data_IF_385365056187
#
_entry.id   IF_385365056187
#
_cell.length_a   1.000
_cell.length_b   1.000
_cell.length_c   1.000
_cell.angle_alpha   90.00
_cell.angle_beta   90.00
_cell.angle_gamma   90.00
#
_symmetry.space_group_name_H-M   'P 1'
#
loop_
_entity.id
_entity.type
_entity.pdbx_description
1 polymer ?
#
# COMPACT_ATOMS: atom_id res chain seq x y z
N UNK A 1 -31.12 24.35 36.56
CA UNK A 1 -30.44 23.23 36.03
C UNK A 1 -29.34 22.42 36.70
N UNK A 2 -29.04 21.38 36.39
CA UNK A 2 -27.60 20.62 37.65
C UNK A 2 -26.43 21.79 37.19
N UNK A 3 -25.60 21.63 38.35
CA UNK A 3 -24.27 22.57 38.57
C UNK A 3 -23.28 21.89 37.24
N UNK A 4 -23.34 20.76 36.13
CA UNK A 4 -22.93 20.32 35.58
C UNK A 4 -22.64 21.05 34.26
N UNK A 5 -23.82 21.15 33.95
CA UNK A 5 -24.32 22.29 32.51
C UNK A 5 -23.44 23.27 32.04
N UNK A 6 -23.32 23.97 33.49
CA UNK A 6 -22.38 25.37 33.52
C UNK A 6 -20.85 25.04 33.93
N UNK A 7 -20.68 23.97 34.04
CA UNK A 7 -18.93 23.70 34.33
C UNK A 7 -18.50 23.10 32.74
N UNK A 8 -19.59 22.25 31.98
CA UNK A 8 -19.28 22.03 30.68
C UNK A 8 -19.13 23.45 29.90
N UNK A 9 -19.72 23.92 30.10
CA UNK A 9 -19.88 25.71 29.18
C UNK A 9 -18.73 26.67 29.27
N UNK A 10 -18.33 26.58 30.41
CA UNK A 10 -16.87 27.00 31.35
C UNK A 10 -15.91 26.65 30.77
N UNK A 11 -15.63 24.98 30.49
CA UNK A 11 -14.54 24.46 30.37
C UNK A 11 -14.91 24.33 28.24
N UNK A 12 -15.85 24.46 27.53
CA UNK A 12 -15.92 24.61 26.33
C UNK A 12 -15.32 26.42 25.89
N UNK A 13 -15.80 27.28 26.64
CA UNK A 13 -15.05 28.70 26.81
C UNK A 13 -13.50 28.85 26.67
N UNK A 14 -13.50 28.24 27.51
CA UNK A 14 -11.56 28.39 27.89
C UNK A 14 -10.86 27.87 26.60
N UNK A 15 -11.33 26.11 26.50
CA UNK A 15 -10.88 25.34 24.93
C UNK A 15 -10.92 26.41 24.00
N UNK A 16 -12.13 27.25 23.82
CA UNK A 16 -12.20 28.16 22.38
C UNK A 16 -11.77 29.43 22.76
N UNK A 17 -11.39 29.89 24.01
CA UNK A 17 -10.29 31.16 24.31
C UNK A 17 -8.66 30.60 24.30
N UNK A 18 -8.42 29.60 24.28
CA UNK A 18 -7.22 29.27 24.38
C UNK A 18 -6.63 28.77 22.64
N UNK A 19 -7.48 28.60 22.08
CA UNK A 19 -7.15 28.46 20.40
C UNK A 19 -6.91 30.27 19.80
N UNK A 20 -7.37 31.23 20.31
CA UNK A 20 -7.16 32.88 19.79
C UNK A 20 -5.74 32.95 19.98
N UNK A 21 -5.18 32.12 21.64
CA UNK A 21 -3.73 33.23 21.35
C UNK A 21 -2.50 32.56 21.08
N UNK A 22 -2.44 31.62 20.28
CA UNK A 22 -1.05 31.52 19.52
C UNK A 22 -0.79 31.76 18.66
N UNK A 23 0.15 32.60 19.05
CA UNK A 23 0.95 33.77 18.02
C UNK A 23 1.72 32.69 17.27
N UNK A 24 2.16 33.27 16.05
CA UNK A 24 3.40 32.58 14.77
C UNK A 24 4.07 33.17 15.24
N UNK A 25 5.37 31.55 15.28
CA UNK A 25 6.70 32.18 15.33
C UNK A 25 7.22 31.87 14.48
N UNK A 26 8.45 32.46 13.71
CA UNK A 26 9.00 33.22 12.74
C UNK A 26 9.81 31.82 11.89
N UNK A 27 8.90 30.86 11.56
CA UNK A 27 9.55 30.38 10.04
C UNK A 27 8.68 29.76 9.73
N UNK A 28 8.08 30.87 8.43
CA UNK A 28 7.53 30.37 7.51
C UNK A 28 8.60 29.34 6.25
N UNK A 29 8.05 28.17 6.68
CA UNK A 29 8.48 27.40 4.77
C UNK A 29 6.77 27.23 4.34
N UNK A 30 7.65 27.13 2.91
CA UNK A 30 6.32 26.94 1.66
C UNK A 30 5.04 25.93 2.32
N UNK A 31 5.14 25.23 3.42
CA UNK A 31 3.86 24.53 4.17
C UNK A 31 2.47 25.09 4.22
N UNK A 32 3.03 26.45 4.58
CA UNK A 32 2.02 27.25 5.21
C UNK A 32 0.65 27.94 4.13
N UNK A 33 1.78 28.30 3.23
CA UNK A 33 0.75 28.36 1.40
C UNK A 33 -0.37 27.25 1.09
N UNK A 34 -0.06 25.98 1.04
CA UNK A 34 -0.24 24.84 1.15
C UNK A 34 -1.81 25.01 1.88
N UNK A 35 -1.75 25.02 2.88
CA UNK A 35 -2.87 25.08 4.25
C UNK A 35 -3.62 26.07 4.11
N UNK A 36 -3.31 26.86 3.32
CA UNK A 36 -4.28 27.96 2.96
C UNK A 36 -5.23 28.11 1.77
N UNK A 37 -4.60 26.95 0.65
CA UNK A 37 -5.39 26.54 -0.55
C UNK A 37 -6.65 26.17 -0.16
N UNK A 38 -6.64 25.05 0.87
CA UNK A 38 -8.21 24.15 1.20
C UNK A 38 -8.91 24.98 1.98
N UNK A 39 -9.17 25.89 1.97
CA UNK A 39 -10.25 26.58 2.56
C UNK A 39 -11.12 27.62 1.38
N UNK A 40 -11.55 26.24 0.73
CA UNK A 40 -12.77 26.43 -0.36
C UNK A 40 -13.79 26.01 0.36
N UNK A 41 -14.63 27.15 0.55
CA UNK A 41 -16.35 27.36 0.59
C UNK A 41 -17.00 25.47 1.14
N UNK A 42 -17.54 25.94 2.81
CA UNK A 42 -18.64 24.91 2.63
C UNK A 42 -18.64 23.40 2.75
N UNK A 43 -17.62 22.87 2.64
CA UNK A 43 -17.54 21.21 3.62
C UNK A 43 -16.13 21.08 3.81
N UNK A 44 -15.93 21.21 5.25
CA UNK A 44 -14.08 21.29 6.45
C UNK A 44 -14.52 19.45 6.42
N UNK A 45 -13.35 18.99 5.85
CA UNK A 45 -12.35 18.15 6.31
C UNK A 45 -11.82 18.19 7.47
N UNK A 46 -12.21 17.91 8.62
CA UNK A 46 -11.24 18.46 9.90
C UNK A 46 -10.09 18.18 9.47
N UNK A 47 -8.84 18.55 9.26
CA UNK A 47 -7.64 18.35 9.38
C UNK A 47 -7.61 18.02 11.34
N UNK A 48 -7.55 17.15 11.73
CA UNK A 48 -7.16 17.74 13.40
C UNK A 48 -5.79 16.46 13.46
N UNK A 49 -4.87 17.99 13.51
CA UNK A 49 -3.08 17.57 13.23
C UNK A 49 -3.20 17.59 15.49
N UNK A 50 -2.72 16.55 15.73
CA UNK A 50 -2.58 15.97 16.90
C UNK A 50 -1.44 15.55 16.77
N UNK A 51 -0.59 15.25 16.39
CA UNK A 51 0.68 14.89 15.61
C UNK A 51 0.56 12.80 15.88
N UNK A 52 -0.42 12.26 16.18
CA UNK A 52 -0.85 10.84 15.91
C UNK A 52 -2.09 10.76 15.47
N UNK A 53 -1.29 9.29 14.45
CA UNK A 53 -2.04 8.67 13.34
C UNK A 53 -3.00 7.85 13.92
N UNK A 54 -3.89 7.82 15.09
CA UNK A 54 -4.51 7.10 15.80
C UNK A 54 -5.69 8.19 16.17
N UNK A 55 -5.11 9.25 16.36
CA UNK A 55 -6.26 10.41 16.52
C UNK A 55 -7.27 10.79 15.35
N UNK A 56 -6.16 11.08 14.05
CA UNK A 56 -6.41 10.94 13.02
C UNK A 56 -7.29 9.71 12.19
N UNK A 57 -7.50 8.83 12.52
CA UNK A 57 -8.07 7.86 12.19
C UNK A 57 -9.02 7.50 13.13
N UNK A 58 -9.38 7.77 14.52
CA UNK A 58 -10.26 8.11 15.36
C UNK A 58 -11.25 9.06 15.23
N UNK A 59 -10.74 10.14 14.91
CA UNK A 59 -12.03 11.41 13.82
C UNK A 59 -12.34 10.85 12.43
N UNK A 60 -11.55 10.52 11.40
CA UNK A 60 -11.85 9.99 10.10
C UNK A 60 -13.47 8.48 10.59
N UNK A 61 -12.93 7.33 11.85
CA UNK A 61 -14.09 6.74 11.99
C UNK A 61 -15.22 7.32 12.32
N UNK A 62 -15.26 8.15 13.69
CA UNK A 62 -16.02 8.86 14.04
C UNK A 62 -17.09 9.56 12.87
N UNK A 63 -16.18 10.26 11.88
CA UNK A 63 -16.98 10.65 10.68
C UNK A 63 -17.56 9.39 9.96
N UNK A 64 -17.21 8.62 9.50
CA UNK A 64 -17.90 7.39 8.95
C UNK A 64 -18.73 6.83 9.97
N UNK A 65 -18.86 6.44 11.00
CA UNK A 65 -20.10 6.07 11.62
C UNK A 65 -20.89 7.40 11.90
N UNK A 66 -20.78 8.64 11.72
CA UNK A 66 -22.15 9.40 11.46
C UNK A 66 -22.75 9.10 10.35
N UNK A 67 -22.89 8.50 9.10
CA UNK A 67 -22.75 8.48 7.67
C UNK A 67 -22.54 9.62 6.80
N UNK A 68 -21.02 10.07 7.07
CA UNK A 68 -20.38 11.10 6.60
C UNK A 68 -18.97 10.20 5.80
N UNK A 69 -18.58 10.38 4.49
CA UNK A 69 -17.17 10.40 4.04
C UNK A 69 -16.14 10.80 4.49
N UNK A 70 -15.08 10.30 4.72
CA UNK A 70 -13.99 10.60 5.40
C UNK A 70 -12.97 9.57 4.74
N UNK A 71 -11.48 10.40 4.87
CA UNK A 71 -10.61 10.00 4.76
C UNK A 71 -9.20 9.95 5.95
N UNK A 72 -8.01 9.08 6.02
CA UNK A 72 -7.21 9.58 6.62
C UNK A 72 -6.00 9.54 5.88
N UNK A 73 -4.48 10.48 6.19
CA UNK A 73 -3.47 10.86 5.36
C UNK A 73 -2.82 9.98 6.39
N UNK A 74 -1.94 8.78 6.24
CA UNK A 74 -0.62 8.35 6.52
C UNK A 74 0.46 7.94 6.22
N UNK A 75 1.69 8.03 7.31
CA UNK A 75 2.72 6.91 6.49
C UNK A 75 3.09 6.16 7.12
N UNK A 76 4.49 5.29 6.85
CA UNK A 76 4.60 4.25 7.05
C UNK A 76 4.60 3.95 8.76
N UNK A 77 5.49 4.27 9.04
CA UNK A 77 5.65 4.81 10.87
C UNK A 77 4.08 4.66 11.40
N UNK A 78 3.16 6.06 10.97
CA UNK A 78 2.15 5.69 11.48
C UNK A 78 0.64 4.87 11.11
N UNK A 79 1.07 3.71 9.99
CA UNK A 79 0.31 2.65 9.80
C UNK A 79 0.71 1.75 11.28
N UNK A 80 1.87 1.76 11.47
CA UNK A 80 2.41 1.00 12.11
C UNK A 80 1.70 1.26 13.95
N UNK A 81 2.11 2.52 14.18
CA UNK A 81 2.11 3.01 15.15
C UNK A 81 0.36 3.15 15.61
N UNK A 82 -0.95 3.33 14.55
CA UNK A 82 -2.37 3.01 14.16
C UNK A 82 -2.71 1.37 13.96
N UNK A 83 -1.86 0.44 14.20
CA UNK A 83 -2.31 -0.78 13.94
C UNK A 83 -2.94 -1.32 14.32
N UNK A 84 -3.63 -1.06 15.79
CA UNK A 84 -5.04 -1.65 16.37
C UNK A 84 -6.05 -0.55 16.13
N UNK A 85 -5.91 0.53 15.27
CA UNK A 85 -6.94 1.78 15.08
C UNK A 85 -7.37 0.81 13.80
N UNK A 86 -6.76 0.34 12.89
CA UNK A 86 -6.96 0.11 11.37
C UNK A 86 -7.69 -1.29 11.56
N UNK A 87 -7.26 -1.65 12.32
CA UNK A 87 -7.55 -2.96 13.33
C UNK A 87 -9.35 -3.40 13.42
N UNK A 88 -9.63 -2.12 14.23
CA UNK A 88 -10.65 -1.25 15.17
C UNK A 88 -11.47 -0.86 13.97
N UNK A 89 -11.22 -0.36 13.17
CA UNK A 89 -12.26 0.09 12.16
C UNK A 89 -12.96 -0.84 11.24
N UNK A 90 -11.68 -1.87 10.25
CA UNK A 90 -12.09 -2.81 9.89
C UNK A 90 -13.29 -4.02 10.22
N UNK A 91 -13.34 -3.71 12.05
CA UNK A 91 -13.50 -4.97 12.27
C UNK A 91 -14.78 -4.11 12.97
N UNK A 92 -15.50 -3.24 12.92
CA UNK A 92 -16.67 -2.43 12.33
C UNK A 92 -16.94 -2.11 11.04
N UNK A 93 -16.50 -2.80 10.06
CA UNK A 93 -17.01 -2.57 9.05
C UNK A 93 -17.28 -1.48 8.45
N UNK A 94 -16.36 -0.17 9.06
CA UNK A 94 -16.32 1.16 8.39
C UNK A 94 -15.53 1.52 7.14
N UNK A 95 -17.02 2.22 6.55
CA UNK A 95 -16.62 3.04 4.88
C UNK A 95 -15.75 3.46 4.57
N UNK A 96 -14.51 3.22 5.00
CA UNK A 96 -13.44 4.06 5.46
C UNK A 96 -12.19 4.09 4.38
N UNK A 97 -11.39 5.07 3.71
CA UNK A 97 -10.30 4.68 3.11
C UNK A 97 -8.92 5.50 3.72
N UNK A 98 -8.30 4.73 4.02
CA UNK A 98 -6.78 5.23 4.72
C UNK A 98 -5.56 5.51 3.66
N UNK A 99 -5.28 6.68 3.17
CA UNK A 99 -3.97 7.03 1.47
C UNK A 99 -2.56 6.78 2.95
N UNK A 100 -1.81 6.28 2.32
CA UNK A 100 -0.83 5.90 2.72
C UNK A 100 0.72 6.16 1.94
N UNK A 101 1.74 7.10 2.46
CA UNK A 101 3.29 6.98 1.56
C UNK A 101 4.17 5.99 2.36
N UNK A 102 4.48 4.66 1.97
CA UNK A 102 5.43 3.59 2.33
C UNK A 102 6.69 4.16 2.34
N UNK A 103 7.22 5.00 3.57
CA UNK A 103 8.55 4.85 4.23
C UNK A 103 9.11 3.90 4.73
N UNK A 104 10.09 3.90 4.66
CA UNK A 104 10.71 2.62 5.77
C UNK A 104 11.06 2.95 7.65
N UNK A 105 10.24 1.64 8.02
CA UNK A 105 10.62 1.77 9.39
C UNK A 105 11.77 1.89 10.10
N UNK A 106 12.19 2.56 10.80
CA UNK A 106 13.24 2.59 11.78
C UNK A 106 13.40 1.23 12.58
N UNK A 107 14.85 0.72 12.49
CA UNK A 107 15.67 -0.30 12.48
C UNK A 107 16.54 -0.32 13.15
N UNK A 108 17.67 -0.52 12.94
CA UNK A 108 19.20 -0.30 13.41
C UNK A 108 19.41 0.87 13.33
N UNK A 109 18.84 1.71 12.55
CA UNK A 109 18.60 3.04 12.18
C UNK A 109 17.22 4.05 11.85
N UNK A 110 17.31 5.29 11.65
CA UNK A 110 16.63 5.58 11.01
C UNK A 110 16.24 5.76 9.90
N UNK A 111 15.57 5.67 9.08
CA UNK A 111 15.45 6.02 7.71
C UNK A 111 14.87 6.94 7.12
N UNK A 112 15.04 7.51 5.77
CA UNK A 112 13.81 8.76 5.16
C UNK A 112 13.56 8.15 3.76
N UNK A 113 14.01 6.94 3.25
CA UNK A 113 13.50 6.91 2.22
C UNK A 113 12.12 6.09 2.29
N UNK A 114 11.98 5.28 0.74
CA UNK A 114 11.32 4.15 0.84
C UNK A 114 11.54 2.68 1.47
N UNK A 115 10.33 2.34 2.26
CA UNK A 115 10.33 0.86 2.66
C UNK A 115 9.28 -0.13 2.79
N UNK A 116 8.31 -1.10 2.72
CA UNK A 116 7.84 -1.99 2.69
C UNK A 116 7.45 -2.93 3.75
N UNK A 117 8.19 -2.40 4.91
CA UNK A 117 8.15 -2.86 6.57
C UNK A 117 6.49 -2.59 6.95
N UNK A 118 6.12 -1.51 6.95
CA UNK A 118 4.34 -1.02 7.47
C UNK A 118 3.23 -1.89 6.35
N UNK A 119 3.70 -2.22 5.27
CA UNK A 119 2.93 -2.31 4.30
C UNK A 119 2.35 -3.93 4.67
N UNK A 120 3.66 -4.79 4.63
CA UNK A 120 3.27 -5.85 4.98
C UNK A 120 2.93 -5.92 6.36
N UNK A 121 3.37 -5.12 7.27
CA UNK A 121 2.59 -5.14 8.86
C UNK A 121 1.36 -4.93 9.12
N UNK A 122 0.68 -4.30 8.28
CA UNK A 122 -1.03 -4.19 8.55
C UNK A 122 -1.65 -4.59 7.89
N UNK A 123 -1.00 -6.26 7.26
CA UNK A 123 -1.76 -6.91 6.46
C UNK A 123 -2.60 -8.23 7.54
N UNK A 124 -2.40 -8.20 8.74
CA UNK A 124 -3.48 -8.88 9.75
C UNK A 124 -4.51 -7.73 10.21
N UNK A 125 -4.63 -6.68 9.47
CA UNK A 125 -5.70 -5.79 10.21
C UNK A 125 -7.17 -6.00 9.75
N UNK A 126 -6.94 -6.64 8.76
CA UNK A 126 -8.16 -6.96 8.26
C UNK A 126 -9.13 -6.05 6.85
N UNK A 127 -7.83 -4.72 6.74
CA UNK A 127 -8.23 -3.98 5.75
C UNK A 127 -7.86 -4.47 4.70
N UNK A 128 -8.90 -4.10 3.39
CA UNK A 128 -7.82 -4.26 1.92
C UNK A 128 -7.00 -3.67 1.89
N UNK A 129 -6.09 -4.03 0.72
CA UNK A 129 -5.25 -3.34 0.58
C UNK A 129 -4.58 -3.22 -0.82
N UNK A 130 -4.75 -1.87 -1.73
CA UNK A 130 -4.09 -1.36 -3.01
C UNK A 130 -2.40 -0.61 -2.85
N UNK A 131 -1.63 -1.02 -3.16
CA UNK A 131 -0.64 -0.19 -3.90
C UNK A 131 -0.52 -0.14 -5.18
N UNK A 132 -0.06 1.30 -5.52
CA UNK A 132 0.00 1.96 -6.69
C UNK A 132 1.33 1.74 -7.36
N UNK A 133 1.50 1.78 -8.47
CA UNK A 133 2.86 1.18 -9.35
C UNK A 133 2.79 2.19 -9.56
N UNK A 134 2.39 3.33 -9.73
CA UNK A 134 2.98 4.63 -10.50
C UNK A 134 2.01 5.55 -10.19
N UNK A 135 1.81 6.99 -10.65
CA UNK A 135 1.37 8.37 -10.00
C UNK A 135 -0.39 8.08 -10.50
N UNK A 136 -0.46 7.53 -11.95
CA UNK A 136 -1.45 7.22 -12.20
C UNK A 136 -2.17 6.28 -11.73
N UNK A 137 -1.84 5.22 -10.98
CA UNK A 137 -2.65 3.98 -10.60
C UNK A 137 -2.66 3.85 -9.30
N UNK A 138 -1.77 5.41 -8.68
CA UNK A 138 -2.39 5.83 -7.48
C UNK A 138 -4.13 6.76 -7.43
N UNK A 139 -4.25 7.42 -8.27
CA UNK A 139 -4.97 8.09 -8.62
C UNK A 139 -6.65 7.57 -8.97
N UNK A 140 -6.25 6.55 -9.68
CA UNK A 140 -7.27 5.57 -10.16
C UNK A 140 -7.57 4.18 -8.91
N UNK A 141 -6.26 4.14 -8.56
CA UNK A 141 -6.79 2.70 -6.95
C UNK A 141 -7.67 3.95 -5.92
N UNK A 142 -7.53 5.33 -5.95
CA UNK A 142 -8.25 5.62 -4.85
C UNK A 142 -9.54 5.37 -5.02
N UNK A 143 -9.97 6.06 -6.17
CA UNK A 143 -11.36 5.92 -6.68
C UNK A 143 -11.93 4.25 -6.87
N UNK A 144 -11.52 3.73 -7.01
CA UNK A 144 -11.48 1.89 -6.54
C UNK A 144 -11.80 1.93 -4.84
N UNK A 145 -10.78 1.96 -4.19
CA UNK A 145 -10.84 1.96 -2.97
C UNK A 145 -12.13 2.74 -2.50
N UNK A 146 -12.66 4.02 -2.46
CA UNK A 146 -13.91 4.87 -2.18
C UNK A 146 -15.07 3.55 -2.24
N UNK A 147 -15.15 3.42 -3.82
CA UNK A 147 -16.28 2.83 -4.20
C UNK A 147 -16.51 1.34 -3.55
N UNK A 148 -15.36 0.55 -3.53
CA UNK A 148 -15.06 -0.77 -2.85
C UNK A 148 -15.71 -0.72 -1.24
N UNK A 149 -15.11 0.19 -0.49
CA UNK A 149 -15.15 0.65 0.79
C UNK A 149 -16.69 0.90 1.14
N UNK A 150 -17.64 1.64 0.30
CA UNK A 150 -18.83 1.76 0.14
C UNK A 150 -19.45 0.71 0.17
N UNK A 151 -19.41 0.06 -0.87
CA UNK A 151 -20.28 -1.12 -1.17
C UNK A 151 -20.03 -2.68 -0.39
N UNK A 152 -18.59 -2.69 0.38
CA UNK A 152 -18.45 -3.46 0.59
C UNK A 152 -18.92 -3.31 2.39
N UNK A 153 -18.96 -2.26 2.51
CA UNK A 153 -18.76 -1.89 3.89
C UNK A 153 -17.48 -2.26 4.91
N UNK A 154 -16.25 -1.84 4.02
CA UNK A 154 -14.75 -2.03 4.34
C UNK A 154 -13.74 -0.92 4.48
N UNK A 155 -13.05 -1.28 5.53
CA UNK A 155 -12.33 -0.38 5.89
C UNK A 155 -11.00 -0.89 4.81
N UNK A 156 -10.28 0.19 3.89
CA UNK A 156 -8.91 -0.34 3.54
C UNK A 156 -7.88 0.85 2.99
N UNK A 157 -6.88 0.53 2.36
CA UNK A 157 -5.48 1.19 2.68
C UNK A 157 -5.05 1.20 1.15
N UNK A 158 -4.98 2.47 0.36
CA UNK A 158 -3.96 2.94 -0.82
C UNK A 158 -3.31 3.42 -0.34
N UNK A 159 -2.05 2.76 -0.53
CA UNK A 159 -0.56 2.78 -0.34
C UNK A 159 0.29 3.38 -1.73
N UNK A 160 1.46 4.23 -1.82
CA UNK A 160 2.42 3.94 -2.61
C UNK A 160 3.49 4.20 -2.19
N UNK A 161 4.71 3.89 -3.11
CA UNK A 161 5.77 4.56 -2.38
C UNK A 161 6.31 6.03 -2.27
N UNK A 162 7.06 6.31 -1.04
CA UNK A 162 7.08 7.77 -0.92
C UNK A 162 8.15 8.63 -1.69
N UNK A 163 9.25 7.93 -1.86
CA UNK A 163 9.90 8.80 -2.90
C UNK A 163 9.46 8.63 -4.40
N UNK A 164 9.61 7.45 -4.74
CA UNK A 164 9.67 7.02 -6.46
C UNK A 164 7.80 6.93 -6.74
N UNK A 165 6.57 7.34 -6.01
CA UNK A 165 5.61 7.73 -6.57
C UNK A 165 4.84 8.91 -6.13
N UNK A 166 4.69 8.63 -4.36
CA UNK A 166 4.39 10.65 -3.59
C UNK A 166 5.06 11.66 -3.81
N UNK A 167 6.63 11.77 -3.99
CA UNK A 167 7.02 12.58 -4.40
C UNK A 167 7.81 12.87 -6.35
N UNK A 168 7.44 12.07 -6.65
CA UNK A 168 7.70 11.94 -8.29
C UNK A 168 6.69 12.97 -9.13
N UNK A 169 7.34 13.54 -10.04
CA UNK A 169 6.17 14.50 -11.08
C UNK A 169 6.26 13.92 -12.25
N UNK A 170 4.73 13.13 -12.34
CA UNK A 170 4.13 12.80 -13.73
C UNK A 170 2.93 13.48 -13.99
N UNK A 171 3.18 13.68 -15.35
CA UNK A 171 1.94 14.23 -16.35
C UNK A 171 0.79 12.67 -15.79
N UNK A 172 -0.78 13.32 -15.27
CA UNK A 172 -1.23 12.42 -14.81
C UNK A 172 -2.88 12.63 -15.42
N UNK A 173 -3.87 11.84 -15.93
CA UNK A 173 -5.11 12.25 -16.18
C UNK A 173 -6.26 12.43 -14.62
N UNK A 174 -6.08 13.52 -14.64
CA UNK A 174 -7.14 13.42 -13.02
C UNK A 174 -8.80 13.91 -13.76
N UNK A 175 -9.72 13.07 -12.93
CA UNK A 175 -11.14 12.94 -13.44
C UNK A 175 -11.56 14.08 -12.48
N UNK A 176 -12.35 14.72 -13.88
CA UNK A 176 -13.22 16.09 -12.41
C UNK A 176 -13.30 15.91 -11.72
N UNK A 177 -14.84 16.63 -11.02
CA UNK A 177 -15.33 16.29 -9.86
C UNK A 177 -16.90 15.69 -10.64
N UNK A 178 -17.59 15.83 -11.80
CA UNK A 178 -18.94 15.53 -12.25
C UNK A 178 -18.44 13.94 -12.23
N UNK A 179 -17.41 13.45 -13.11
CA UNK A 179 -16.96 12.30 -13.20
C UNK A 179 -16.36 11.64 -11.85
N UNK A 180 -16.41 11.99 -10.63
CA UNK A 180 -15.93 11.43 -9.50
C UNK A 180 -17.28 11.02 -8.64
N UNK A 181 -18.10 12.16 -8.92
CA UNK A 181 -19.61 12.13 -8.51
C UNK A 181 -20.82 10.98 -9.15
N UNK A 182 -20.25 11.00 -10.39
CA UNK A 182 -20.86 9.48 -11.47
C UNK A 182 -20.39 8.32 -10.89
N UNK A 183 -18.87 8.25 -10.30
CA UNK A 183 -18.34 7.07 -9.88
C UNK A 183 -18.61 6.56 -8.67
N UNK A 184 -18.46 7.55 -8.20
CA UNK A 184 -18.77 7.13 -6.64
C UNK A 184 -19.94 7.39 -5.96
N UNK A 185 -21.07 8.12 -6.49
CA UNK A 185 -22.64 8.31 -6.24
C UNK A 185 -22.81 9.31 -4.73
N UNK A 186 -23.54 10.17 -4.45
CA UNK A 186 -23.76 10.73 -3.28
C UNK A 186 -23.46 9.88 -1.87
N UNK A 187 -22.90 10.13 -0.87
CA UNK A 187 -23.52 9.64 0.25
C UNK A 187 -24.51 9.41 0.42
N UNK A 188 -25.65 9.68 0.21
CA UNK A 188 -27.14 9.90 0.74
C UNK A 188 -27.70 8.73 0.31
N UNK A 189 -27.20 8.74 -1.45
CA UNK A 189 -27.81 7.41 -2.46
C UNK A 189 -28.75 6.51 -1.42
N UNK A 190 -29.66 5.98 -2.14
CA UNK A 190 -30.02 4.37 -1.73
C UNK A 190 -29.86 3.89 -2.66
N UNK A 191 -28.93 3.21 -2.58
CA UNK A 191 -28.34 1.45 -2.92
C UNK A 191 -29.20 0.46 -2.87
N UNK A 192 -29.40 -0.29 -3.92
CA UNK A 192 -29.68 -2.08 -3.44
C UNK A 192 -28.64 -2.76 -2.53
N UNK A 193 -28.75 -3.14 -1.27
CA UNK A 193 -27.75 -3.92 -0.85
C UNK A 193 -27.18 -4.79 -1.71
N UNK A 194 -25.84 -4.70 -1.80
CA UNK A 194 -24.76 -5.73 -2.20
C UNK A 194 -24.34 -6.97 -1.88
N UNK A 195 -24.82 -7.33 -0.94
CA UNK A 195 -24.76 -8.52 -0.21
C UNK A 195 -25.82 -8.95 0.68
N UNK A 196 -26.04 -10.61 0.90
CA UNK A 196 -27.16 -10.91 1.52
C UNK A 196 -27.23 -10.27 3.19
N UNK A 197 -25.53 -10.74 3.75
CA UNK A 197 -25.88 -9.93 4.92
C UNK A 197 -26.07 -8.44 5.06
N UNK A 198 -25.77 -7.38 4.04
CA UNK A 198 -26.39 -6.16 3.73
C UNK A 198 -27.93 -6.29 3.97
N UNK A 199 -28.32 -7.32 3.34
CA UNK A 199 -30.03 -7.41 2.79
C UNK A 199 -30.25 -7.56 4.19
N UNK A 200 -29.89 -8.55 4.96
CA UNK A 200 -30.63 -8.90 6.27
C UNK A 200 -30.25 -7.34 7.25
N UNK A 201 -28.77 -6.75 7.40
CA UNK A 201 -28.81 -5.91 8.45
C UNK A 201 -29.71 -4.63 8.03
N UNK A 202 -30.02 -4.19 6.71
CA UNK A 202 -30.66 -2.86 6.47
C UNK A 202 -31.97 -2.76 5.31
N UNK A 203 -32.22 -4.35 4.86
CA UNK A 203 -33.30 -4.74 4.16
C UNK A 203 -33.00 -4.57 2.90
N UNK A 204 -33.61 -4.24 1.73
CA UNK A 204 -33.60 -4.86 0.22
C UNK A 204 -32.33 -3.31 -0.20
N UNK A 205 -32.54 -2.51 0.47
CA UNK A 205 -31.76 -1.10 0.21
C UNK A 205 -31.32 -0.43 1.44
N UNK A 206 -30.18 0.36 0.97
CA UNK A 206 -29.86 1.16 2.43
C UNK A 206 -29.03 2.41 1.77
N UNK A 207 -29.07 3.39 2.62
CA UNK A 207 -27.81 4.64 2.51
C UNK A 207 -26.56 3.88 1.90
N UNK A 208 -25.97 4.77 0.41
CA UNK A 208 -24.71 4.39 0.38
C UNK A 208 -23.45 4.29 1.57
N UNK A 209 -23.84 5.27 2.33
CA UNK A 209 -23.03 5.77 3.12
C UNK A 209 -23.98 5.53 5.04
N UNK A 210 -24.16 4.71 5.59
CA UNK A 210 -24.81 4.04 6.73
C UNK A 210 -24.45 5.32 7.82
N UNK A 211 -25.48 5.67 8.23
CA UNK A 211 -25.03 6.44 9.77
C UNK A 211 -25.47 4.93 11.13
N UNK A 212 -24.31 4.74 11.31
CA UNK A 212 -24.37 3.87 12.86
C UNK A 212 -24.41 4.97 13.89
N UNK A 213 -23.97 5.91 13.92
CA UNK A 213 -24.25 7.21 14.63
C UNK A 213 -25.08 7.89 15.12
N UNK A 214 -26.42 7.60 14.62
CA UNK A 214 -27.77 7.95 14.70
C UNK A 214 -28.60 8.69 16.09
N UNK A 215 -29.44 9.64 16.23
CA UNK A 215 -29.98 10.10 17.67
C UNK A 215 -31.85 9.56 17.70
N UNK A 216 -31.98 8.97 16.27
CA UNK A 216 -33.11 8.63 15.97
C UNK A 216 -33.30 7.29 16.11
N UNK A 217 -31.74 6.63 15.56
CA UNK A 217 -31.71 5.28 15.98
C UNK A 217 -30.67 4.96 16.08
N UNK A 218 -30.32 4.78 17.21
CA UNK A 218 -29.32 4.23 18.22
C UNK A 218 -28.84 2.80 18.32
N UNK A 219 -28.08 2.71 18.18
CA UNK A 219 -27.32 1.34 17.80
C UNK A 219 -25.87 1.45 19.30
N UNK A 220 -25.85 0.39 19.54
CA UNK A 220 -24.79 -0.41 20.35
C UNK A 220 -23.67 -0.82 19.46
N UNK A 221 -22.14 0.30 19.22
CA UNK A 221 -21.34 -1.03 18.62
C UNK A 221 -20.45 -0.80 19.44
N UNK A 222 -19.70 -1.66 19.51
CA UNK A 222 -18.26 -2.11 20.13
C UNK A 222 -18.06 -2.71 21.88
N UNK A 223 -19.44 -3.21 22.16
CA UNK A 223 -19.47 -3.25 23.57
C UNK A 223 -18.47 -4.39 23.62
N UNK A 224 -18.38 -4.43 25.16
CA UNK A 224 -17.95 -6.02 25.77
C UNK A 224 -18.27 -7.33 25.44
N UNK A 225 -17.86 -8.28 24.71
CA UNK A 225 -18.74 -9.58 24.67
C UNK A 225 -17.86 -10.74 25.69
N UNK A 226 -19.02 -11.48 25.90
CA UNK A 226 -18.43 -12.92 26.59
C UNK A 226 -17.91 -13.55 25.28
N UNK A 227 -16.92 -14.62 25.89
CA UNK A 227 -16.13 -15.49 24.64
C UNK A 227 -17.20 -16.09 22.97
N UNK A 228 -18.15 -16.44 23.73
CA UNK A 228 -19.15 -17.35 22.81
C UNK A 228 -19.46 -16.42 22.10
N UNK A 229 -19.84 -15.24 22.48
CA UNK A 229 -20.55 -13.57 21.40
C UNK A 229 -19.26 -13.72 20.89
N UNK A 230 -18.08 -13.32 20.93
CA UNK A 230 -17.01 -12.77 20.51
C UNK A 230 -16.86 -13.89 19.63
N UNK A 231 -16.68 -15.01 19.80
CA UNK A 231 -16.18 -16.32 19.16
C UNK A 231 -16.87 -15.91 17.95
N UNK A 232 -18.60 -16.01 17.65
CA UNK A 232 -19.23 -16.21 17.26
C UNK A 232 -19.52 -14.71 16.20
N UNK A 233 -19.12 -13.52 16.59
CA UNK A 233 -18.51 -12.10 15.35
C UNK A 233 -17.60 -12.58 15.09
N UNK A 234 -16.16 -13.19 15.29
CA UNK A 234 -14.93 -13.39 14.62
C UNK A 234 -15.64 -14.16 13.28
N UNK A 235 -16.24 -15.83 13.68
CA UNK A 235 -16.02 -16.38 12.68
C UNK A 235 -17.24 -16.53 11.52
N UNK A 236 -18.18 -15.36 12.01
CA UNK A 236 -19.29 -14.19 10.76
C UNK A 236 -18.42 -13.75 9.66
N UNK A 237 -17.51 -12.89 10.33
CA UNK A 237 -16.69 -11.82 9.72
C UNK A 237 -16.16 -12.06 8.23
N UNK A 238 -15.37 -13.62 7.78
CA UNK A 238 -15.66 -14.04 6.53
C UNK A 238 -16.61 -14.26 5.51
N UNK A 239 -17.31 -15.45 6.16
CA UNK A 239 -19.11 -15.51 5.38
C UNK A 239 -19.78 -13.88 5.11
N UNK A 240 -20.01 -13.95 6.03
CA UNK A 240 -21.06 -12.33 6.00
C UNK A 240 -20.24 -10.93 5.23
N UNK A 241 -18.97 -11.06 5.73
CA UNK A 241 -18.76 -9.22 5.13
C UNK A 241 -17.35 -9.86 3.99
N UNK A 242 -16.47 -10.98 4.55
CA UNK A 242 -15.52 -10.70 3.44
C UNK A 242 -15.55 -11.16 2.47
N UNK A 243 -15.82 -12.43 1.99
CA UNK A 243 -16.20 -13.33 1.25
C UNK A 243 -16.50 -12.66 -0.44
N UNK A 244 -17.46 -11.59 -0.30
CA UNK A 244 -18.09 -11.03 -1.29
C UNK A 244 -16.87 -9.57 -1.74
N UNK A 245 -16.25 -9.51 -0.80
CA UNK A 245 -15.18 -8.34 -1.51
C UNK A 245 -14.21 -8.67 -2.57
N UNK A 246 -13.51 -9.87 -2.89
CA UNK A 246 -12.75 -9.83 -4.14
C UNK A 246 -13.89 -9.24 -5.43
N UNK A 247 -15.53 -10.01 -5.75
CA UNK A 247 -16.02 -9.96 -6.66
C UNK A 247 -16.54 -7.95 -6.72
N UNK A 248 -16.88 -7.56 -5.58
CA UNK A 248 -16.85 -6.19 -5.10
C UNK A 248 -15.59 -5.46 -5.70
N UNK A 249 -14.37 -5.79 -5.95
CA UNK A 249 -13.49 -5.18 -6.51
C UNK A 249 -13.43 -5.35 -7.66
N UNK A 250 -13.33 -6.20 -8.35
CA UNK A 250 -13.60 -6.79 -9.68
C UNK A 250 -14.19 -5.42 -10.47
N UNK A 251 -15.77 -5.36 -9.69
CA UNK A 251 -16.46 -4.96 -10.35
C UNK A 251 -16.10 -3.21 -10.41
N UNK A 252 -15.44 -2.85 -9.22
CA UNK A 252 -15.06 -1.29 -8.79
C UNK A 252 -14.20 -1.17 -9.84
N UNK A 253 -13.18 -2.10 -10.67
CA UNK A 253 -12.04 -1.99 -10.98
C UNK A 253 -12.56 -2.01 -12.39
N UNK A 254 -13.19 -2.85 -12.83
CA UNK A 254 -14.05 -2.56 -14.36
C UNK A 254 -14.62 -1.50 -14.04
N UNK A 255 -15.74 -0.83 -13.50
CA UNK A 255 -16.20 0.54 -13.26
C UNK A 255 -15.24 1.93 -13.70
N UNK A 256 -14.49 1.97 -13.22
CA UNK A 256 -13.29 2.77 -12.98
C UNK A 256 -12.66 2.67 -14.66
N UNK A 257 -12.29 1.32 -14.74
CA UNK A 257 -11.64 1.38 -16.32
C UNK A 257 -12.00 1.81 -17.47
N UNK A 258 -13.44 0.90 -16.99
CA UNK A 258 -14.83 1.50 -18.65
C UNK A 258 -14.41 2.78 -18.00
N UNK A 259 -14.80 3.92 -17.26
CA UNK A 259 -14.49 5.12 -17.24
C UNK A 259 -13.71 5.73 -17.63
N UNK A 260 -12.43 5.39 -17.64
CA UNK A 260 -11.01 5.96 -18.04
C UNK A 260 -10.84 5.64 -19.31
N UNK A 261 -10.81 4.64 -19.42
CA UNK A 261 -10.27 3.93 -20.73
C UNK A 261 -8.59 3.51 -20.18
N UNK A 262 -8.52 3.20 -18.98
CA UNK A 262 -7.24 2.29 -17.97
C UNK A 262 -7.73 1.32 -17.60
N UNK A 263 -7.20 0.06 -18.01
CA UNK A 263 -7.44 -1.35 -17.03
C UNK A 263 -6.62 -1.81 -15.95
N UNK A 264 -7.90 -1.57 -14.94
CA UNK A 264 -7.20 -2.00 -13.69
C UNK A 264 -7.58 -3.41 -13.55
N UNK A 265 -6.73 -4.20 -12.77
CA UNK A 265 -7.00 -5.40 -12.45
C UNK A 265 -5.92 -5.40 -11.04
N UNK A 266 -6.45 -6.91 -10.11
CA UNK A 266 -5.62 -6.42 -9.02
C UNK A 266 -4.12 -7.16 -8.96
N UNK A 267 -3.73 -7.94 -10.50
CA UNK A 267 -2.04 -7.69 -10.44
C UNK A 267 -2.01 -6.41 -11.80
N UNK A 268 -0.82 -6.33 -12.01
CA UNK A 268 -0.20 -5.94 -13.11
C UNK A 268 0.56 -6.87 -13.68
N UNK A 269 0.39 -7.40 -15.07
CA UNK A 269 0.50 -8.17 -16.18
C UNK A 269 1.14 -7.71 -17.09
N UNK A 270 2.60 -7.91 -17.53
CA UNK A 270 3.90 -7.56 -18.38
C UNK A 270 4.12 -8.65 -18.78
N UNK A 271 4.14 -9.35 -20.18
CA UNK A 271 4.48 -10.04 -21.01
C UNK A 271 5.06 -11.89 -20.17
N UNK A 272 3.92 -12.12 -19.15
CA UNK A 272 3.80 -13.28 -19.12
C UNK A 272 3.22 -14.43 -19.51
N UNK A 273 2.78 -14.30 -20.87
CA UNK A 273 2.20 -15.61 -21.58
C UNK A 273 3.69 -16.06 -21.71
N UNK A 274 4.35 -16.39 -22.14
CA UNK A 274 5.64 -17.18 -22.66
C UNK A 274 6.74 -17.08 -21.60
N UNK A 275 6.38 -16.14 -20.65
CA UNK A 275 7.75 -15.82 -19.33
C UNK A 275 8.58 -17.23 -19.27
N UNK A 276 9.62 -17.86 -19.51
CA UNK A 276 10.14 -18.67 -18.21
C UNK A 276 10.67 -18.05 -17.31
N UNK A 277 10.91 -16.72 -17.23
CA UNK A 277 11.61 -16.14 -15.99
C UNK A 277 10.15 -15.00 -15.62
N UNK A 278 10.21 -15.21 -14.32
CA UNK A 278 8.54 -13.86 -13.95
C UNK A 278 9.23 -13.22 -12.52
N UNK A 279 9.51 -11.46 -13.29
CA UNK A 279 9.77 -10.71 -12.10
C UNK A 279 8.43 -10.47 -11.36
N UNK A 280 8.53 -10.52 -9.84
CA UNK A 280 6.90 -10.40 -9.23
C UNK A 280 7.36 -9.08 -8.45
N UNK A 281 6.70 -7.99 -8.13
CA UNK A 281 7.25 -6.65 -7.40
C UNK A 281 5.98 -6.03 -7.17
N UNK A 282 6.10 -4.90 -6.15
CA UNK A 282 5.13 -4.38 -5.96
C UNK A 282 5.48 -2.84 -5.83
N UNK A 283 4.68 -1.95 -5.99
CA UNK A 283 4.79 -0.13 -5.87
C UNK A 283 5.64 0.00 -7.13
N UNK A 284 6.81 0.89 -7.23
CA UNK A 284 7.50 1.67 -8.02
C UNK A 284 8.42 0.70 -9.00
N UNK A 285 8.70 -0.45 -8.38
CA UNK A 285 9.34 -1.04 -9.14
C UNK A 285 8.87 -2.41 -9.91
N UNK A 286 7.55 -1.84 -10.37
CA UNK A 286 6.86 -2.83 -11.19
C UNK A 286 7.25 -2.20 -12.77
N UNK A 287 7.61 -0.76 -12.62
CA UNK A 287 7.81 -0.19 -13.99
C UNK A 287 9.29 0.23 -14.16
N UNK A 288 10.04 -0.33 -13.50
CA UNK A 288 11.95 -0.27 -13.56
C UNK A 288 11.73 -1.79 -14.48
N UNK A 289 11.12 -2.55 -13.42
CA UNK A 289 10.91 -4.27 -14.64
C UNK A 289 10.46 -4.20 -15.56
N UNK A 290 9.07 -3.94 -15.67
CA UNK A 290 8.77 -4.23 -16.99
C UNK A 290 9.50 -3.22 -18.54
N UNK A 291 10.07 -1.83 -17.77
CA UNK A 291 11.38 -1.60 -18.88
C UNK A 291 12.62 -2.61 -19.16
N UNK A 292 12.76 -3.19 -17.86
CA UNK A 292 13.93 -4.30 -18.38
C UNK A 292 13.34 -5.50 -19.07
N UNK A 293 12.40 -5.88 -18.79
CA UNK A 293 11.89 -6.88 -19.33
C UNK A 293 11.60 -6.89 -20.77
N UNK A 294 11.25 -6.01 -21.36
CA UNK A 294 11.69 -5.22 -22.53
C UNK A 294 12.74 -5.15 -23.15
N UNK A 295 13.45 -4.45 -22.89
CA UNK A 295 14.97 -4.55 -23.26
C UNK A 295 15.94 -5.90 -23.58
N UNK A 296 15.49 -6.85 -22.15
CA UNK A 296 16.11 -8.17 -22.50
C UNK A 296 15.58 -8.98 -23.26
N UNK A 297 14.01 -8.98 -23.40
CA UNK A 297 13.65 -9.63 -24.61
C UNK A 297 14.06 -9.39 -25.86
N UNK A 298 13.81 -7.59 -25.97
CA UNK A 298 14.63 -7.13 -27.65
C UNK A 298 16.02 -7.36 -27.74
N UNK A 299 16.97 -7.36 -26.82
CA UNK A 299 18.25 -7.57 -27.04
C UNK A 299 18.91 -8.60 -27.42
N UNK A 300 18.71 -9.35 -25.94
CA UNK A 300 18.62 -10.65 -25.45
C UNK A 300 18.29 -11.87 -25.84
N UNK A 301 16.70 -11.90 -26.50
CA UNK A 301 15.91 -12.89 -26.70
C UNK A 301 15.57 -13.57 -25.31
N UNK A 302 15.41 -12.92 -24.16
CA UNK A 302 15.37 -13.76 -22.61
C UNK A 302 13.85 -14.00 -22.60
N UNK A 303 12.89 -14.83 -22.44
CA UNK A 303 11.28 -14.79 -22.42
C UNK A 303 11.60 -13.98 -20.73
N UNK A 304 11.35 -12.87 -20.28
CA UNK A 304 11.34 -12.33 -18.92
C UNK A 304 10.25 -11.61 -19.31
N UNK A 305 8.92 -11.56 -18.05
CA UNK A 305 7.78 -11.19 -17.79
C UNK A 305 7.60 -10.80 -16.20
N UNK A 306 6.86 -9.92 -16.43
CA UNK A 306 6.44 -9.17 -14.53
C UNK A 306 4.88 -9.11 -14.47
N UNK A 307 4.91 -9.44 -13.02
CA UNK A 307 3.72 -9.59 -11.86
C UNK A 307 3.80 -8.46 -11.15
N UNK A 308 3.20 -7.38 -11.52
CA UNK A 308 2.92 -6.53 -10.35
C UNK A 308 1.96 -6.74 -9.43
N UNK A 309 2.36 -6.53 -8.15
CA UNK A 309 0.87 -6.50 -6.70
C UNK A 309 0.09 -5.82 -6.67
N UNK A 310 -0.68 -5.34 -7.53
CA UNK A 310 -1.43 -3.91 -7.02
C UNK A 310 -2.23 -4.37 -5.83
N UNK A 311 -3.01 -5.93 -5.43
CA UNK A 311 -3.37 -5.97 -4.07
C UNK A 311 -3.21 -7.04 -3.51
N UNK A 312 -2.77 -6.86 -1.95
CA UNK A 312 -1.91 -7.59 -1.35
C UNK A 312 -3.11 -8.00 -0.92
N UNK A 313 -4.18 -7.36 -0.21
CA UNK A 313 -5.73 -8.52 0.35
C UNK A 313 -6.92 -7.34 -0.17
N UNK A 314 -7.64 -8.37 -0.52
CA UNK A 314 -7.59 -10.05 -0.48
C UNK A 314 -6.64 -10.72 -1.17
N UNK A 315 -6.25 -12.28 -0.78
CA UNK A 315 -4.52 -12.01 -1.89
C UNK A 315 -5.52 -12.85 -2.76
N UNK A 316 -4.78 -12.40 -4.45
CA UNK A 316 -5.76 -12.79 -5.37
C UNK A 316 -4.70 -13.77 -6.11
N UNK A 317 -4.87 -15.10 -4.88
CA UNK A 317 -4.30 -16.67 -5.26
C UNK A 317 -4.09 -16.98 -6.97
N UNK A 318 -5.59 -17.25 -7.01
CA UNK A 318 -6.11 -17.96 -8.67
C UNK A 318 -5.40 -16.91 -9.83
N UNK A 319 -5.26 -15.53 -9.75
CA UNK A 319 -4.68 -14.39 -10.60
C UNK A 319 -3.60 -14.98 -10.74
N UNK A 320 -2.67 -15.06 -9.29
CA UNK A 320 -1.13 -15.32 -9.23
C UNK A 320 -0.68 -16.74 -9.79
N UNK A 321 -1.59 -17.68 -9.66
CA UNK A 321 -1.31 -19.24 -9.88
C UNK A 321 -1.45 -18.80 -11.33
N UNK A 322 -2.42 -18.27 -12.02
CA UNK A 322 -2.53 -18.46 -13.59
C UNK A 322 -1.59 -17.61 -14.06
N UNK A 323 -0.97 -16.34 -13.72
CA UNK A 323 0.16 -15.68 -14.48
C UNK A 323 1.89 -16.43 -13.45
N UNK A 324 1.85 -17.35 -12.90
CA UNK A 324 2.83 -17.92 -12.49
C UNK A 324 3.46 -19.64 -13.24
N UNK A 325 2.03 -19.63 -14.02
CA UNK A 325 2.21 -21.14 -13.89
C UNK A 325 3.00 -21.98 -15.36
N UNK A 326 3.55 -21.11 -16.00
CA UNK A 326 4.79 -21.48 -16.66
C UNK A 326 5.89 -20.84 -16.21
N UNK A 327 6.08 -20.29 -15.36
CA UNK A 327 7.48 -19.57 -14.73
C UNK A 327 8.50 -21.35 -14.11
N UNK A 328 9.41 -20.95 -14.47
CA UNK A 328 10.97 -21.81 -14.58
C UNK A 328 11.71 -21.32 -13.33
N UNK A 329 11.56 -20.12 -13.37
CA UNK A 329 12.06 -18.94 -11.99
C UNK A 329 11.14 -17.69 -11.99
N UNK A 330 10.85 -17.62 -10.34
CA UNK A 330 10.65 -16.29 -9.90
C UNK A 330 11.00 -15.37 -9.31
N UNK A 331 10.91 -14.37 -9.73
CA UNK A 331 12.01 -13.50 -9.01
C UNK A 331 11.19 -12.61 -8.08
N UNK A 332 11.29 -12.53 -6.74
CA UNK A 332 11.02 -11.79 -5.56
C UNK A 332 11.44 -10.13 -5.01
N UNK A 333 11.16 -9.88 -5.96
CA UNK A 333 11.45 -8.22 -5.93
C UNK A 333 10.97 -7.61 -4.50
N UNK A 334 11.62 -7.24 -3.08
CA UNK A 334 10.79 -6.82 -2.10
C UNK A 334 11.59 -6.12 -1.48
N UNK A 335 11.19 -4.73 -1.09
CA UNK A 335 12.22 -3.52 -0.22
C UNK A 335 11.88 -3.76 1.24
N UNK A 336 11.32 -4.63 1.65
CA UNK A 336 11.97 -5.12 3.46
C UNK A 336 13.31 -6.41 3.52
N UNK A 337 13.80 -6.25 4.50
CA UNK A 337 14.01 -7.59 4.54
C UNK A 337 13.55 -8.00 6.06
N UNK A 338 13.30 -9.46 6.64
CA UNK A 338 12.79 -9.53 7.31
C UNK A 338 13.51 -10.90 7.96
N UNK A 339 14.47 -10.30 9.46
CA UNK A 339 16.09 -11.30 8.98
C UNK A 339 15.77 -12.90 10.45
N UNK A 340 13.94 -12.33 10.88
CA UNK A 340 13.66 -13.90 11.46
C UNK A 340 12.83 -14.75 10.73
N UNK A 341 12.36 -14.67 9.76
CA UNK A 341 11.70 -15.40 8.52
C UNK A 341 12.36 -15.78 8.25
N UNK A 342 11.58 -17.10 7.91
CA UNK A 342 12.23 -18.23 6.88
C UNK A 342 12.26 -17.71 5.34
N UNK A 343 11.03 -17.02 4.80
CA UNK A 343 10.77 -16.64 3.84
C UNK A 343 10.03 -15.04 4.03
N UNK A 344 10.93 -13.51 2.70
CA UNK A 344 10.56 -12.26 2.70
C UNK A 344 8.58 -12.75 2.89
N UNK A 345 8.16 -11.48 3.15
CA UNK A 345 6.75 -11.79 3.04
C UNK A 345 6.01 -11.58 2.10
N UNK A 346 6.16 -11.25 0.96
CA UNK A 346 5.45 -11.82 -0.36
C UNK A 346 5.87 -13.06 -0.66
N UNK A 347 7.22 -13.24 -1.06
CA UNK A 347 7.94 -14.70 -1.00
C UNK A 347 7.08 -15.51 -0.48
N UNK A 348 6.63 -15.89 1.05
CA UNK A 348 6.24 -16.59 1.69
C UNK A 348 4.82 -16.66 1.32
N UNK A 349 3.81 -15.95 0.76
CA UNK A 349 2.75 -16.06 0.08
C UNK A 349 2.56 -16.82 -1.43
N UNK A 350 3.81 -16.30 -2.37
CA UNK A 350 3.49 -16.83 -3.62
C UNK A 350 4.41 -18.15 -3.79
N UNK A 351 4.81 -18.67 -2.84
CA UNK A 351 5.48 -20.38 -2.64
C UNK A 351 4.70 -21.07 -2.68
N UNK A 352 3.58 -21.68 -1.92
CA UNK A 352 2.26 -22.26 -1.85
C UNK A 352 1.40 -22.44 -3.63
N UNK A 353 2.14 -20.92 -4.01
CA UNK A 353 1.26 -20.64 -5.62
C UNK A 353 1.75 -21.48 -6.55
N UNK A 354 3.00 -21.74 -6.17
CA UNK A 354 4.29 -21.97 -7.57
C UNK A 354 3.74 -23.36 -7.53
N UNK A 355 4.32 -24.04 -9.33
CA UNK A 355 4.11 -25.18 -9.65
C UNK A 355 5.85 -25.89 -9.24
N UNK A 356 5.40 -27.24 -8.73
CA UNK A 356 6.16 -27.90 -8.35
C UNK A 356 7.93 -27.75 -8.72
N UNK A 357 8.27 -26.96 -10.32
CA UNK A 357 9.04 -26.89 -11.08
C UNK A 357 9.76 -25.82 -11.14
N UNK A 358 8.88 -24.43 -10.40
CA UNK A 358 9.39 -23.36 -10.50
C UNK A 358 10.24 -23.49 -9.48
N UNK A 359 11.81 -22.75 -9.45
CA UNK A 359 12.79 -21.97 -8.84
C UNK A 359 12.47 -20.26 -8.21
N UNK A 360 12.09 -20.48 -6.94
CA UNK A 360 11.79 -18.80 -6.03
C UNK A 360 12.81 -18.39 -5.81
N UNK A 361 13.64 -17.48 -5.83
CA UNK A 361 14.20 -15.94 -5.73
C UNK A 361 13.90 -15.51 -4.91
N UNK A 362 14.24 -14.57 -3.76
CA UNK A 362 14.28 -13.70 -2.63
C UNK A 362 15.13 -12.82 -2.85
N UNK A 363 14.41 -11.46 -3.63
CA UNK A 363 15.40 -10.21 -3.55
C UNK A 363 15.73 -9.07 -3.21
N UNK A 364 15.73 -8.85 -1.93
CA UNK A 364 15.66 -7.61 -0.72
C UNK A 364 16.70 -6.53 -1.86
N UNK A 365 15.57 -5.69 -2.01
CA UNK A 365 16.53 -4.61 -2.80
C UNK A 365 15.56 -3.15 -2.43
N UNK A 366 16.55 -2.12 -2.64
CA UNK A 366 15.44 -0.67 -2.48
C UNK A 366 15.67 -0.90 -0.95
N UNK A 367 16.25 -1.11 -0.17
CA UNK A 367 15.94 -1.06 1.78
C UNK A 367 16.28 -0.18 1.83
N UNK A 368 15.57 0.70 2.43
CA UNK A 368 15.84 1.76 3.02
C UNK A 368 15.81 2.96 2.04
N UNK A 369 15.26 2.84 1.04
CA UNK A 369 15.21 3.91 -0.53
C UNK A 369 16.77 3.88 -0.80
N UNK A 370 17.35 2.73 -0.65
CA UNK A 370 18.37 2.17 -1.48
C UNK A 370 18.16 2.32 -3.24
N UNK A 371 18.91 2.99 -4.35
CA UNK A 371 18.63 2.99 -5.44
C UNK A 371 18.72 1.34 -6.32
N UNK A 372 17.39 1.23 -6.64
CA UNK A 372 17.19 0.04 -7.40
C UNK A 372 17.45 -0.10 -9.03
N UNK A 373 18.29 -0.31 -9.71
CA UNK A 373 19.23 0.26 -10.73
C UNK A 373 19.11 -0.89 -11.40
N UNK A 374 18.43 -0.26 -12.95
CA UNK A 374 18.31 -1.44 -14.30
C UNK A 374 19.93 -2.33 -14.35
N UNK A 375 20.64 -1.83 -14.25
CA UNK A 375 22.34 -2.67 -14.56
C UNK A 375 22.21 -3.47 -13.85
N UNK A 376 21.79 -3.66 -12.27
CA UNK A 376 21.63 -4.16 -11.14
C UNK A 376 20.68 -5.60 -11.71
N UNK A 377 19.53 -5.71 -11.71
CA UNK A 377 18.38 -6.23 -11.98
C UNK A 377 18.81 -6.51 -13.43
N UNK A 378 19.50 -6.52 -14.71
CA UNK A 378 19.96 -7.21 -15.41
C UNK A 378 21.24 -8.32 -15.13
N UNK A 379 21.85 -7.81 -14.78
CA UNK A 379 23.18 -8.63 -13.77
C UNK A 379 22.72 -9.67 -12.92
N UNK A 380 21.56 -9.41 -12.38
CA UNK A 380 20.89 -10.31 -11.24
C UNK A 380 20.57 -11.69 -12.35
N UNK A 381 19.21 -11.39 -13.59
CA UNK A 381 18.79 -12.23 -14.23
C UNK A 381 20.19 -12.75 -14.84
N UNK A 382 20.79 -12.56 -15.49
CA UNK A 382 22.12 -13.08 -16.00
C UNK A 382 23.04 -13.85 -14.95
N UNK A 383 22.27 -13.98 -13.95
CA UNK A 383 23.39 -14.46 -12.61
C UNK A 383 22.62 -16.00 -12.19
N UNK A 384 21.51 -15.95 -12.21
CA UNK A 384 20.77 -16.63 -11.82
C UNK A 384 20.74 -18.26 -12.63
N UNK A 385 20.80 -18.21 -13.59
CA UNK A 385 21.08 -19.39 -14.34
C UNK A 385 22.27 -20.12 -13.46
N UNK A 386 23.29 -19.67 -13.15
CA UNK A 386 25.00 -19.67 -12.30
C UNK A 386 25.09 -20.11 -10.73
N UNK A 387 23.73 -19.74 -10.03
CA UNK A 387 23.72 -19.54 -8.98
C UNK A 387 22.85 -20.47 -7.88
N UNK A 388 23.01 -20.90 -6.80
CA UNK A 388 21.88 -21.42 -6.30
C UNK A 388 21.60 -21.23 -4.89
N UNK A 389 22.00 -19.64 -4.92
CA UNK A 389 21.15 -19.30 -4.08
C UNK A 389 19.77 -18.80 -4.01
N UNK A 390 19.29 -18.97 -2.89
CA UNK A 390 17.35 -18.61 -3.04
C UNK A 390 17.22 -16.95 -2.80
N UNK A 391 18.36 -16.30 -1.86
CA UNK A 391 18.04 -15.36 -1.18
C UNK A 391 19.83 -14.16 -1.97
N UNK A 392 19.06 -13.25 -2.65
CA UNK A 392 20.07 -12.25 -3.10
C UNK A 392 19.78 -11.07 -2.90
N UNK A 393 20.57 -10.32 -2.34
CA UNK A 393 20.86 -8.66 -1.86
C UNK A 393 20.92 -7.86 -3.60
N UNK A 394 20.20 -7.06 -3.64
CA UNK A 394 20.20 -6.48 -5.27
C UNK A 394 20.84 -4.89 -4.28
N UNK A 395 21.59 -4.05 -5.06
CA UNK A 395 22.14 -3.01 -5.34
C UNK A 395 23.07 -2.66 -4.42
N UNK A 396 23.38 -3.85 -3.46
CA UNK A 396 24.80 -3.38 -2.16
C UNK A 396 25.63 -4.93 -2.86
N UNK A 397 26.87 -4.17 -1.86
CA UNK A 397 28.35 -4.99 -1.76
C UNK A 397 28.48 -5.13 -0.24
N UNK A 398 28.59 -6.32 0.13
CA UNK A 398 28.82 -6.61 1.56
C UNK A 398 30.28 -6.65 1.69
N UNK A 399 31.21 -6.45 0.66
CA UNK A 399 32.51 -6.69 0.65
C UNK A 399 33.25 -5.61 -0.31
N UNK A 400 32.93 -4.14 -0.41
CA UNK A 400 33.49 -3.29 -1.65
C UNK A 400 34.86 -3.11 -1.53
N UNK A 401 35.10 -3.60 -3.09
CA UNK A 401 36.77 -3.84 -3.56
C UNK A 401 37.99 -3.22 -2.72
N UNK A 402 37.59 -1.42 -2.34
CA UNK A 402 38.43 -0.66 -2.18
C UNK A 402 37.49 0.37 -1.12
N UNK A 403 38.57 1.05 0.12
CA UNK A 403 37.45 1.58 1.01
C UNK A 403 39.27 2.67 1.42
N UNK A 404 38.33 3.68 1.66
CA UNK A 404 39.15 4.95 2.37
C UNK A 404 40.04 4.79 3.18
N UNK A 405 39.91 3.70 4.23
CA UNK A 405 40.22 3.88 5.50
C UNK A 405 41.26 2.91 5.23
N UNK A 406 42.46 2.20 6.20
CA UNK A 406 43.19 1.32 6.15
C UNK A 406 42.60 0.34 7.27
N UNK A 407 42.03 0.37 7.84
CA UNK A 407 41.16 -0.29 9.13
C UNK A 407 40.18 -1.22 8.42
N UNK A 408 39.13 -0.42 7.61
CA UNK A 408 38.14 -0.57 7.06
C UNK A 408 38.40 -1.68 5.94
N UNK A 409 39.25 -1.20 5.05
CA UNK A 409 40.00 -2.42 4.22
C UNK A 409 40.32 -3.81 4.84
N UNK A 410 41.29 -3.67 5.81
CA UNK A 410 41.39 -4.76 6.47
C UNK A 410 40.55 -5.69 7.35
N UNK A 411 39.37 -4.80 7.63
CA UNK A 411 37.93 -5.42 7.44
C UNK A 411 37.50 -5.86 6.83
N UNK A 412 37.07 -5.52 5.48
CA UNK A 412 36.14 -5.77 4.60
C UNK A 412 37.12 -6.99 3.92
N UNK A 413 38.64 -7.36 3.76
CA UNK A 413 39.25 -8.22 3.04
C UNK A 413 39.53 -9.71 4.63
N UNK A 414 38.82 -9.20 5.57
CA UNK A 414 38.83 -10.12 6.42
C UNK A 414 37.59 -10.85 6.60
N UNK A 415 36.30 -9.81 6.14
CA UNK A 415 35.16 -10.34 5.61
C UNK A 415 35.01 -11.34 4.52
N UNK A 416 36.09 -11.04 3.31
CA UNK A 416 35.97 -11.83 2.19
C UNK A 416 36.70 -13.01 2.27
N UNK A 417 37.73 -13.23 3.68
CA UNK A 417 38.16 -14.38 3.43
C UNK A 417 37.48 -15.43 4.20
N UNK A 418 36.98 -14.83 5.64
CA UNK A 418 36.19 -15.64 6.29
C UNK A 418 34.53 -15.98 6.19
N UNK A 419 34.31 -15.23 5.57
CA UNK A 419 32.34 -15.36 5.11
C UNK A 419 32.41 -15.02 3.33
N UNK A 420 32.88 -15.88 2.64
CA UNK A 420 32.73 -15.77 1.32
C UNK A 420 31.56 -15.93 0.68
N UNK A 421 30.65 -16.75 1.11
CA UNK A 421 29.33 -17.02 1.69
C UNK A 421 28.52 -15.59 1.44
N UNK A 422 28.80 -14.61 2.41
CA UNK A 422 28.02 -13.30 2.51
C UNK A 422 28.56 -12.58 1.06
N UNK A 423 29.61 -12.64 1.03
CA UNK A 423 30.01 -11.54 -0.08
C UNK A 423 29.48 -12.26 -1.53
N UNK A 424 29.59 -13.16 -1.49
CA UNK A 424 28.54 -13.64 -2.68
C UNK A 424 26.90 -13.71 -2.86
N UNK A 425 26.23 -13.19 -1.94
CA UNK A 425 25.03 -13.19 -2.11
C UNK A 425 24.44 -11.38 -2.10
N UNK A 426 25.48 -10.40 -2.09
CA UNK A 426 25.50 -8.84 -2.27
C UNK A 426 25.98 -8.94 -3.75
N UNK A 427 24.70 -8.25 -4.84
CA UNK A 427 24.78 -8.08 -6.37
C UNK A 427 24.81 -6.68 -6.38
N UNK A 428 25.46 -6.01 -7.05
CA UNK A 428 25.72 -4.64 -7.62
C UNK A 428 26.80 -5.06 -8.83
N UNK A 429 26.41 -4.02 -9.51
CA UNK A 429 26.99 -3.91 -11.22
C UNK A 429 28.06 -2.98 -10.65
N UNK A 430 28.78 -3.00 -11.46
CA UNK A 430 30.22 -2.24 -11.81
C UNK A 430 30.25 -0.72 -12.24
N UNK A 431 29.14 -0.68 -13.21
CA UNK A 431 29.02 0.03 -13.90
C UNK A 431 28.05 0.89 -13.50
N UNK A 432 28.09 2.48 -12.75
CA UNK A 432 27.67 3.28 -12.97
C UNK A 432 26.51 3.83 -14.05
N UNK A 433 26.83 3.66 -15.44
CA UNK A 433 25.88 4.14 -16.84
C UNK A 433 24.94 3.53 -16.32
N UNK A 434 23.67 4.36 -16.50
CA UNK A 434 22.58 3.07 -16.38
C UNK A 434 22.02 2.52 -18.31
N UNK A 435 21.66 1.69 -17.59
CA UNK A 435 20.84 0.85 -19.34
C UNK A 435 20.11 1.68 -19.75
N UNK A 436 20.02 2.40 -20.82
CA UNK A 436 18.89 3.52 -21.58
C UNK A 436 17.86 1.99 -21.58
N UNK A 437 16.74 2.44 -20.79
CA UNK A 437 15.75 1.44 -20.98
C UNK A 437 14.42 2.57 -21.24
N UNK A 438 14.81 3.13 -22.41
CA UNK A 438 13.75 4.32 -22.68
C UNK A 438 13.41 3.28 -24.00
N UNK A 439 12.20 3.81 -24.49
CA UNK A 439 10.96 3.21 -25.29
C UNK A 439 11.84 3.51 -26.51
N UNK A 440 11.85 1.97 -27.63
CA UNK A 440 12.27 2.61 -29.07
C UNK A 440 11.68 3.80 -29.36
N UNK A 441 12.39 5.02 -30.35
CA UNK A 441 11.79 6.19 -30.71
C UNK A 441 11.79 7.42 -29.55
N UNK A 442 12.01 7.40 -28.30
CA UNK A 442 12.18 8.40 -27.39
C UNK A 442 12.96 9.14 -27.75
N UNK A 443 12.89 10.43 -28.54
CA UNK A 443 14.00 11.73 -28.94
C UNK A 443 14.31 12.07 -27.58
N UNK A 444 15.69 11.98 -27.58
CA UNK A 444 17.03 12.97 -25.88
C UNK A 444 16.23 14.02 -25.90
#
# INVERSE_FOLDING_TARGET
MPRWVDAARELVARIAGQQRQASPGPSGTAWDGLGAVLRTEQRLGAVVDDGAARAALAVAAGRALAGQRATAWLDGPDLLAAHDRLSWCAGRCLPLVVHATLGAADGHAGAAGTGHEAWHGISGTGCFQFLAIHVQDAVDLALVARIVAEQALATGVVAMDREQTAMALQRVALPDRDRCRDLAGDPADIIPCPTDAQRALFGPDRARLPAWFDLDRPVMLGGTQGPEAYGLGVAARRPYFTESLPGIIAEAMRRVSSATGRPLSPLHQHRVDDASIVIVAQGSLVETACALADHLRSHRRQRVGVVGVRQLRPWPQDALRAALSRAERVVVLERVDSPLAADAPLAAELRPLLPGHARIHEVPCGLGGLPVRAADLALLLETLPHTDADRIYLGLDFAPGTAEHPRRQAALDALRRDRPDLVGRGLRASSDRPLDLRPPHTTT
#
